data_IF_876930385369
#
_entry.id   IF_876930385369
#
_cell.length_a   1.000
_cell.length_b   1.000
_cell.length_c   1.000
_cell.angle_alpha   90.00
_cell.angle_beta   90.00
_cell.angle_gamma   90.00
#
_symmetry.space_group_name_H-M   'P 1'
#
loop_
_entity.id
_entity.type
_entity.pdbx_description
1 polymer ?
#
# COMPACT_ATOMS: atom_id res chain seq x y z
N UNK A 1 -18.90 -15.45 -20.09
CA UNK A 1 -18.47 -15.48 -18.77
C UNK A 1 -19.36 -14.20 -18.36
N UNK A 2 -20.23 -13.69 -17.27
CA UNK A 2 -20.93 -12.64 -16.96
C UNK A 2 -19.71 -12.14 -16.26
N UNK A 3 -19.53 -10.63 -16.86
CA UNK A 3 -18.53 -10.01 -16.65
C UNK A 3 -18.83 -9.35 -14.90
N UNK A 4 -18.12 -9.32 -13.86
CA UNK A 4 -18.26 -9.16 -12.63
C UNK A 4 -18.94 -8.05 -11.86
N UNK A 5 -19.70 -7.15 -12.98
CA UNK A 5 -20.25 -5.76 -12.61
C UNK A 5 -21.31 -6.27 -11.90
N UNK A 6 -21.77 -6.01 -10.76
CA UNK A 6 -22.18 -6.17 -9.86
C UNK A 6 -22.75 -7.87 -9.74
N UNK A 7 -21.96 -8.84 -9.41
CA UNK A 7 -21.78 -9.82 -8.66
C UNK A 7 -21.56 -9.82 -7.10
N UNK A 8 -22.27 -10.45 -6.61
CA UNK A 8 -22.06 -11.07 -5.39
C UNK A 8 -21.15 -11.83 -4.90
N UNK A 9 -20.60 -12.12 -5.88
CA UNK A 9 -19.04 -13.52 -5.58
C UNK A 9 -17.70 -12.25 -5.40
N UNK A 10 -16.74 -12.89 -4.39
CA UNK A 10 -15.47 -12.05 -4.41
C UNK A 10 -15.02 -12.39 -5.75
N UNK A 11 -14.13 -11.15 -5.83
CA UNK A 11 -13.41 -11.29 -7.46
C UNK A 11 -11.74 -12.62 -6.91
N UNK A 12 -11.56 -13.57 -8.17
CA UNK A 12 -10.69 -14.10 -7.83
C UNK A 12 -9.18 -13.63 -7.99
N UNK A 13 -8.53 -13.82 -6.82
CA UNK A 13 -6.91 -13.44 -6.74
C UNK A 13 -5.83 -14.20 -7.02
N UNK A 14 -5.37 -13.91 -8.09
CA UNK A 14 -3.79 -14.12 -8.18
C UNK A 14 -2.90 -14.67 -7.34
N UNK A 15 -2.25 -15.20 -6.85
CA UNK A 15 -1.50 -15.15 -6.31
C UNK A 15 -0.08 -14.79 -6.42
N UNK A 16 0.90 -13.85 -5.28
CA UNK A 16 1.73 -13.26 -5.61
C UNK A 16 3.33 -15.05 -5.71
N UNK A 17 3.65 -14.31 -6.83
CA UNK A 17 5.07 -15.34 -6.84
C UNK A 17 6.40 -14.67 -6.25
N UNK A 18 6.32 -14.47 -5.26
CA UNK A 18 7.17 -13.45 -4.82
C UNK A 18 8.29 -13.82 -4.01
N UNK A 19 8.63 -15.55 -4.65
CA UNK A 19 9.67 -16.60 -4.93
C UNK A 19 10.56 -16.26 -6.21
N UNK A 20 9.82 -15.06 -7.44
CA UNK A 20 10.60 -14.85 -8.46
C UNK A 20 11.12 -14.21 -8.85
N UNK A 21 12.81 -13.98 -9.00
CA UNK A 21 13.26 -13.05 -8.63
C UNK A 21 12.89 -11.84 -9.80
N UNK A 22 11.98 -12.11 -10.73
CA UNK A 22 11.24 -10.89 -11.85
C UNK A 22 9.87 -10.14 -10.66
N UNK A 23 9.48 -10.71 -9.75
CA UNK A 23 8.85 -9.99 -8.87
C UNK A 23 9.57 -8.79 -8.67
N UNK A 24 10.70 -8.70 -7.98
CA UNK A 24 11.37 -7.82 -7.82
C UNK A 24 12.23 -7.16 -8.81
N UNK A 25 11.55 -7.12 -10.11
CA UNK A 25 12.36 -6.27 -11.39
C UNK A 25 11.73 -5.15 -11.05
N UNK A 26 12.38 -3.74 -11.22
CA UNK A 26 12.01 -2.63 -10.97
C UNK A 26 11.39 -1.79 -11.94
N UNK A 27 11.68 -1.96 -13.91
CA UNK A 27 11.17 -1.69 -15.06
C UNK A 27 9.78 -2.41 -14.62
N UNK A 28 9.45 -3.43 -14.78
CA UNK A 28 8.85 -4.78 -14.54
C UNK A 28 7.19 -3.96 -13.94
N UNK A 29 8.14 -3.54 -12.63
CA UNK A 29 6.79 -2.84 -11.46
C UNK A 29 6.32 -1.56 -12.14
N UNK A 30 7.58 -0.60 -12.68
CA UNK A 30 7.29 0.51 -12.77
C UNK A 30 6.33 0.84 -13.95
N UNK A 31 6.63 -0.17 -15.07
CA UNK A 31 5.73 -0.69 -16.28
C UNK A 31 4.12 -1.19 -15.92
N UNK A 32 3.82 -1.87 -15.22
CA UNK A 32 2.82 -1.57 -14.47
C UNK A 32 1.96 -0.94 -13.36
N UNK A 33 2.57 -0.48 -12.29
CA UNK A 33 2.60 0.90 -12.25
C UNK A 33 1.75 1.85 -12.86
N UNK A 34 2.59 2.33 -14.25
CA UNK A 34 2.08 3.04 -15.35
C UNK A 34 0.69 2.44 -16.06
N UNK A 35 1.12 1.32 -16.27
CA UNK A 35 -0.39 0.61 -16.74
C UNK A 35 -1.65 0.99 -15.95
N UNK A 36 -1.74 0.19 -14.88
CA UNK A 36 -2.63 0.06 -13.69
C UNK A 36 -2.96 1.77 -13.37
N UNK A 37 -1.95 2.71 -13.06
CA UNK A 37 -2.75 4.23 -12.57
C UNK A 37 -3.02 4.72 -13.77
N UNK A 38 -2.79 4.42 -15.25
CA UNK A 38 -3.41 5.13 -16.11
C UNK A 38 -5.04 4.65 -16.12
N UNK A 39 -5.21 3.65 -16.02
CA UNK A 39 -6.83 2.79 -15.65
C UNK A 39 -7.27 3.83 -14.36
N UNK A 40 -6.84 3.41 -13.70
CA UNK A 40 -7.25 3.96 -12.13
C UNK A 40 -7.44 5.79 -12.39
N UNK A 41 -6.77 6.38 -13.13
CA UNK A 41 -7.05 7.70 -13.50
C UNK A 41 -8.21 8.35 -14.21
N UNK A 42 -7.95 6.93 -15.44
CA UNK A 42 -9.06 6.94 -16.38
C UNK A 42 -10.70 6.76 -15.69
N UNK A 43 -10.62 5.96 -14.72
CA UNK A 43 -12.03 5.65 -13.76
C UNK A 43 -12.12 6.11 -13.13
N UNK A 44 -11.50 6.48 -12.00
CA UNK A 44 -11.33 7.60 -10.94
C UNK A 44 -12.80 6.51 -9.40
N UNK A 45 -13.51 5.76 -9.91
CA UNK A 45 -14.52 4.93 -9.11
C UNK A 45 -13.89 5.07 -7.13
N UNK A 46 -12.63 5.24 -7.65
CA UNK A 46 -11.99 4.88 -5.73
C UNK A 46 -12.00 6.21 -5.47
N UNK A 47 -12.08 7.18 -5.41
CA UNK A 47 -11.70 8.28 -5.55
C UNK A 47 -11.73 8.65 -3.68
N UNK A 48 -13.06 8.55 -3.02
CA UNK A 48 -13.40 8.35 -1.84
C UNK A 48 -12.87 7.43 -0.79
N UNK A 49 -12.47 6.31 -1.53
CA UNK A 49 -11.82 5.16 -0.62
C UNK A 49 -10.66 5.32 0.00
N UNK A 50 -9.83 5.82 -0.01
CA UNK A 50 -8.60 6.50 1.07
C UNK A 50 -7.74 7.11 -0.03
N UNK A 51 -6.64 7.56 0.84
CA UNK A 51 -5.77 8.95 0.54
C UNK A 51 -4.87 8.55 -0.82
N UNK A 52 -4.49 7.51 -0.97
CA UNK A 52 -3.68 6.52 -2.34
C UNK A 52 -4.61 7.73 -3.58
N UNK A 53 -5.73 7.24 -3.62
CA UNK A 53 -6.25 7.63 -5.18
C UNK A 53 -6.97 9.31 -5.23
N UNK A 54 -6.94 9.99 -4.32
CA UNK A 54 -6.74 11.40 -4.57
C UNK A 54 -5.38 11.59 -4.73
N UNK A 55 -4.62 11.70 -4.39
CA UNK A 55 -3.08 11.56 -4.22
C UNK A 55 -2.68 10.96 -5.67
N UNK A 56 -2.99 9.85 -6.19
CA UNK A 56 -2.75 9.92 -7.26
C UNK A 56 -3.29 10.65 -8.65
N UNK A 57 -4.29 11.14 -8.54
CA UNK A 57 -5.38 12.02 -9.54
C UNK A 57 -4.78 13.20 -9.24
N UNK A 58 -4.17 13.79 -8.08
CA UNK A 58 -3.96 14.93 -8.28
C UNK A 58 -2.30 14.90 -8.45
N UNK A 59 -2.00 14.08 -8.25
CA UNK A 59 -0.44 14.07 -9.46
C UNK A 59 -0.43 14.03 -10.97
N UNK A 60 -1.58 13.39 -11.23
CA UNK A 60 -1.77 13.60 -12.69
C UNK A 60 -2.12 14.83 -13.54
N UNK A 61 -3.66 14.88 -12.63
CA UNK A 61 -4.04 16.54 -12.67
C UNK A 61 -2.98 17.10 -13.04
N UNK A 62 -2.31 17.26 -12.30
CA UNK A 62 -1.03 18.73 -11.85
C UNK A 62 0.03 18.37 -12.67
N UNK A 63 0.76 17.34 -13.67
CA UNK A 63 1.41 17.12 -14.34
C UNK A 63 0.87 18.19 -15.75
N UNK A 64 2.43 18.14 -16.41
CA UNK A 64 2.70 18.99 -17.48
C UNK A 64 1.48 18.88 -18.38
N UNK A 65 0.96 17.86 -19.18
CA UNK A 65 0.18 17.23 -19.50
C UNK A 65 -1.43 17.15 -19.44
N UNK A 66 -1.04 16.79 -18.08
CA UNK A 66 -2.29 16.11 -17.70
C UNK A 66 -2.72 14.57 -17.45
N UNK A 67 -1.46 14.09 -18.03
CA UNK A 67 -1.43 13.10 -18.40
C UNK A 67 -0.69 12.12 -17.22
N UNK A 68 -0.49 10.83 -17.31
CA UNK A 68 0.75 9.59 -16.68
C UNK A 68 1.59 9.97 -17.64
N UNK A 69 1.76 10.58 -18.70
CA UNK A 69 3.45 10.48 -20.07
C UNK A 69 4.25 11.39 -19.37
N UNK A 70 3.97 12.51 -18.62
CA UNK A 70 5.22 13.54 -18.42
C UNK A 70 5.13 13.56 -16.41
N UNK A 71 4.64 12.69 -16.26
CA UNK A 71 4.80 12.05 -14.41
C UNK A 71 5.81 11.64 -14.24
N UNK A 72 6.83 11.86 -13.72
CA UNK A 72 7.86 10.89 -13.25
C UNK A 72 8.22 9.78 -12.14
N UNK A 73 8.34 8.85 -12.72
CA UNK A 73 8.46 6.93 -11.81
C UNK A 73 8.81 7.63 -10.17
N UNK A 74 9.51 8.34 -9.70
CA UNK A 74 9.88 8.66 -8.68
C UNK A 74 8.80 9.18 -7.92
N UNK A 75 7.60 9.97 -8.21
CA UNK A 75 6.63 11.06 -7.81
C UNK A 75 5.78 9.66 -7.60
N UNK A 76 5.56 8.48 -7.70
CA UNK A 76 4.88 7.55 -7.47
C UNK A 76 4.96 7.05 -6.39
N UNK A 77 6.08 7.43 -5.70
CA UNK A 77 6.13 6.92 -4.39
C UNK A 77 5.35 7.34 -2.89
N UNK A 78 4.60 8.64 -2.98
CA UNK A 78 3.60 9.06 -1.80
C UNK A 78 2.46 8.23 -2.16
N UNK A 79 1.98 7.92 -3.73
CA UNK A 79 1.03 7.13 -4.22
C UNK A 79 0.80 5.70 -3.02
N UNK A 80 2.30 5.04 -3.36
CA UNK A 80 2.59 3.64 -2.96
C UNK A 80 2.21 3.69 -1.64
N UNK A 81 2.81 4.70 -0.94
CA UNK A 81 2.98 4.90 0.38
C UNK A 81 2.19 5.08 1.14
N UNK A 82 0.51 5.91 0.65
CA UNK A 82 -0.42 6.02 1.45
C UNK A 82 -1.59 4.61 1.08
N UNK A 83 -1.05 3.75 0.47
CA UNK A 83 -2.17 2.28 0.02
C UNK A 83 -1.63 1.60 1.63
N UNK A 84 -3.39 1.40 2.10
CA UNK A 84 -2.57 0.78 3.62
C UNK A 84 -2.97 -0.81 3.37
N UNK A 85 -3.00 -1.13 2.33
CA UNK A 85 -3.19 -2.51 1.33
C UNK A 85 -4.65 -3.28 2.51
N UNK A 86 -5.34 -2.16 2.26
CA UNK A 86 -6.72 -2.52 2.80
C UNK A 86 -7.61 -3.63 1.95
N UNK A 87 -7.84 -3.56 1.00
CA UNK A 87 -8.47 -4.84 0.11
C UNK A 87 -9.41 -3.65 -0.51
N UNK A 88 -10.47 -2.88 0.12
CA UNK A 88 -11.32 -2.38 -0.48
C UNK A 88 -12.06 -1.74 -1.91
N UNK A 89 -10.65 -1.07 -2.60
CA UNK A 89 -10.69 -1.13 -3.89
C UNK A 89 -10.54 -2.36 -4.82
N UNK A 90 -10.51 -3.55 -4.28
CA UNK A 90 -10.34 -4.49 -5.15
C UNK A 90 -11.51 -5.49 -4.96
N UNK A 91 -12.14 -5.81 -3.42
CA UNK A 91 -12.95 -6.40 -3.33
C UNK A 91 -14.37 -5.94 -3.20
N UNK A 92 -14.64 -4.60 -3.51
CA UNK A 92 -15.85 -4.25 -3.38
C UNK A 92 -16.28 -2.72 -4.43
N UNK A 93 -15.46 -2.38 -5.34
CA UNK A 93 -15.42 -1.36 -5.73
C UNK A 93 -14.93 -1.38 -7.13
N UNK A 94 -13.52 -2.07 -7.68
CA UNK A 94 -13.24 -2.48 -8.90
C UNK A 94 -13.93 -2.96 -9.80
N UNK A 95 -14.20 -2.44 -10.92
CA UNK A 95 -15.04 -3.56 -11.83
C UNK A 95 -13.63 -4.23 -13.01
N UNK A 96 -11.98 -3.94 -12.59
CA UNK A 96 -11.29 -4.71 -14.09
C UNK A 96 -10.17 -5.43 -12.96
N UNK A 97 -11.21 -5.83 -11.91
CA UNK A 97 -10.74 -7.44 -11.33
C UNK A 97 -10.95 -8.36 -11.71
N UNK A 98 -9.69 -9.16 -11.96
CA UNK A 98 -9.90 -10.68 -12.20
C UNK A 98 -11.31 -10.82 -11.82
N UNK A 99 -12.03 -11.80 -13.08
CA UNK A 99 -11.26 -12.48 -14.88
C UNK A 99 -11.40 -11.32 -15.74
N UNK A 100 -11.94 -9.60 -15.34
CA UNK A 100 -11.85 -8.86 -16.29
C UNK A 100 -10.54 -8.86 -17.06
N UNK A 101 -10.34 -8.27 -18.56
CA UNK A 101 -9.17 -8.53 -19.32
C UNK A 101 -7.50 -7.59 -18.74
N UNK A 102 -8.22 -6.32 -18.02
CA UNK A 102 -7.23 -5.83 -17.33
C UNK A 102 -6.62 -6.34 -16.56
N UNK A 103 -7.12 -7.32 -15.27
CA UNK A 103 -6.75 -8.34 -14.67
C UNK A 103 -6.00 -7.22 -13.54
N UNK A 104 -7.15 -6.20 -12.73
CA UNK A 104 -6.32 -5.16 -12.12
C UNK A 104 -6.24 -5.84 -10.25
N UNK A 105 -5.35 -5.63 -9.96
CA UNK A 105 -5.35 -6.05 -8.53
C UNK A 105 -3.93 -4.72 -7.98
N UNK A 106 -4.81 -3.94 -7.66
CA UNK A 106 -4.07 -2.55 -7.07
C UNK A 106 -3.49 -2.80 -5.70
N UNK A 107 -4.05 -3.07 -4.93
CA UNK A 107 -3.35 -3.67 -3.21
C UNK A 107 -2.28 -4.75 -3.59
N UNK A 108 -2.26 -5.61 -4.12
CA UNK A 108 -0.96 -6.62 -4.64
C UNK A 108 -0.01 -5.98 -5.58
N UNK A 109 -0.24 -4.91 -6.80
CA UNK A 109 0.94 -3.91 -7.19
C UNK A 109 1.48 -3.50 -6.01
N UNK A 110 0.56 -2.20 -5.41
CA UNK A 110 1.25 -1.65 -3.91
C UNK A 110 2.53 -2.57 -3.08
N UNK A 111 1.52 -3.53 -2.41
CA UNK A 111 2.24 -4.49 -1.71
C UNK A 111 4.23 -4.92 -2.61
N UNK A 112 3.73 -5.38 -3.57
CA UNK A 112 5.34 -5.64 -4.48
C UNK A 112 5.66 -4.56 -4.74
N UNK A 113 5.43 -3.43 -4.79
CA UNK A 113 6.31 -2.17 -4.85
C UNK A 113 6.82 -1.75 -3.32
N UNK A 114 6.40 -1.63 -2.47
CA UNK A 114 6.86 -1.59 -0.97
C UNK A 114 7.96 -2.75 -1.03
N UNK A 115 7.52 -4.25 -1.15
CA UNK A 115 8.61 -5.25 -0.92
C UNK A 115 9.72 -4.84 -2.15
N UNK A 116 9.51 -4.28 -2.79
CA UNK A 116 10.98 -3.71 -3.66
C UNK A 116 11.34 -2.78 -3.19
N UNK A 117 10.95 -2.03 -2.43
CA UNK A 117 11.43 -0.89 -1.84
C UNK A 117 12.26 -1.17 -0.32
N UNK A 118 11.60 -2.01 0.52
CA UNK A 118 12.02 -2.61 1.51
C UNK A 118 13.06 -3.33 1.49
N UNK A 119 13.41 -4.01 0.12
CA UNK A 119 14.28 -5.08 -0.26
C UNK A 119 15.80 -4.33 -0.50
N UNK A 120 15.43 -2.72 -0.90
CA UNK A 120 16.59 -1.95 -1.81
C UNK A 120 17.08 -1.13 -0.51
N UNK A 121 16.35 -0.46 -0.10
CA UNK A 121 16.40 0.86 0.88
C UNK A 121 16.76 0.01 2.20
N UNK A 122 16.35 -1.23 2.60
CA UNK A 122 16.03 -1.82 3.80
C UNK A 122 14.73 -1.17 4.83
N UNK A 123 14.85 -1.77 5.83
CA UNK A 123 13.64 -1.03 6.41
C UNK A 123 14.13 0.24 7.90
N UNK A 124 13.38 1.23 7.86
CA UNK A 124 13.48 2.08 9.14
C UNK A 124 13.48 1.60 10.50
N UNK A 125 14.04 1.83 11.22
CA UNK A 125 14.29 1.58 12.66
C UNK A 125 12.92 1.71 13.15
N UNK A 126 12.29 2.67 12.56
CA UNK A 126 10.31 2.77 13.37
C UNK A 126 10.04 1.27 12.42
N UNK A 127 10.04 1.14 11.45
CA UNK A 127 9.44 0.07 10.75
C UNK A 127 9.98 -1.43 11.88
N UNK A 128 10.92 -1.31 11.51
CA UNK A 128 11.60 -2.59 11.96
C UNK A 128 11.02 -2.97 13.50
N UNK A 129 11.00 -1.87 14.50
CA UNK A 129 10.26 -2.21 15.72
C UNK A 129 9.12 -2.66 15.90
N UNK A 130 8.51 -1.61 14.77
CA UNK A 130 6.66 -1.77 14.17
C UNK A 130 6.24 -3.07 14.32
N UNK A 131 6.72 -3.99 13.55
CA UNK A 131 6.79 -4.89 12.45
C UNK A 131 7.33 -6.24 13.41
N UNK A 132 7.98 -5.85 14.18
CA UNK A 132 8.68 -6.82 15.17
C UNK A 132 7.79 -7.54 16.20
N UNK A 133 6.32 -7.85 15.80
CA UNK A 133 4.94 -8.44 16.65
C UNK A 133 5.04 -9.43 17.31
N UNK A 134 6.13 -10.61 17.23
CA UNK A 134 6.59 -11.33 17.55
C UNK A 134 7.13 -11.31 19.08
N UNK A 135 8.21 -10.16 19.11
CA UNK A 135 9.35 -9.29 19.97
C UNK A 135 8.42 -8.82 20.99
N UNK A 136 7.35 -7.91 20.06
CA UNK A 136 6.72 -6.75 20.73
C UNK A 136 6.14 -7.79 21.91
N UNK A 137 5.30 -8.92 21.52
CA UNK A 137 4.14 -9.80 21.82
C UNK A 137 4.66 -10.37 23.10
N UNK A 138 5.98 -11.35 22.57
CA UNK A 138 6.61 -11.93 24.33
C UNK A 138 6.99 -10.56 25.07
N UNK A 139 7.47 -9.91 24.70
CA UNK A 139 7.51 -8.66 26.07
C UNK A 139 6.55 -8.36 26.57
N UNK A 140 5.50 -7.74 25.91
CA UNK A 140 4.05 -7.33 26.09
C UNK A 140 3.71 -8.45 27.35
N UNK A 141 4.17 -9.84 26.66
CA UNK A 141 2.81 -10.59 27.76
C UNK A 141 3.58 -11.05 29.34
N UNK A 142 4.99 -10.03 29.47
CA UNK A 142 5.58 -10.31 30.60
C UNK A 142 4.56 -9.36 31.76
N UNK A 143 3.73 -9.77 32.71
CA UNK A 143 2.81 -8.67 33.51
C UNK A 143 3.80 -7.68 34.01
N UNK A 144 4.86 -7.43 34.66
CA UNK A 144 5.71 -6.30 35.28
C UNK A 144 6.12 -5.61 33.92
N UNK A 145 6.19 -5.84 32.44
CA UNK A 145 6.68 -5.16 31.96
C UNK A 145 5.60 -4.23 30.99
N UNK A 146 4.31 -5.14 30.79
CA UNK A 146 3.16 -4.37 30.62
C UNK A 146 3.27 -3.18 31.66
N UNK A 147 2.46 -3.55 32.65
CA UNK A 147 2.39 -2.48 33.80
C UNK A 147 3.24 -0.77 33.59
N UNK A 148 4.84 -1.87 34.01
CA UNK A 148 5.26 -0.52 33.42
C UNK A 148 5.69 0.40 32.44
N UNK A 149 5.07 -0.52 31.27
CA UNK A 149 4.90 0.16 29.88
C UNK A 149 3.94 1.10 30.08
N UNK A 150 2.55 0.29 31.04
CA UNK A 150 1.58 1.39 30.45
C UNK A 150 1.38 2.55 31.50
N UNK A 151 2.31 2.99 32.72
CA UNK A 151 2.85 3.38 34.10
C UNK A 151 3.57 5.16 33.20
N UNK A 152 4.45 4.35 32.33
CA UNK A 152 4.93 5.06 31.25
C UNK A 152 4.66 5.79 30.44
N UNK A 153 3.93 5.22 29.41
CA UNK A 153 3.27 5.87 28.64
C UNK A 153 2.02 7.09 29.13
N UNK A 154 1.60 7.02 30.62
CA UNK A 154 0.68 7.95 31.58
C UNK A 154 1.58 9.35 31.07
N UNK A 155 3.09 8.98 31.20
CA UNK A 155 3.69 10.31 32.13
C UNK A 155 4.16 11.53 30.25
N UNK A 156 3.56 12.29 30.42
CA UNK A 156 3.54 13.14 29.91
C UNK A 156 4.75 13.59 28.59
N UNK A 157 6.23 13.23 29.71
CA UNK A 157 7.56 13.81 28.76
C UNK A 157 7.50 12.28 28.11
N UNK A 158 7.47 11.27 28.00
CA UNK A 158 7.63 9.88 27.64
C UNK A 158 6.70 9.52 25.87
N UNK A 159 5.33 10.29 26.27
CA UNK A 159 4.83 10.32 25.46
C UNK A 159 4.89 11.65 24.18
N UNK A 160 5.69 12.21 24.43
CA UNK A 160 6.27 13.51 23.49
C UNK A 160 6.92 13.05 22.76
N UNK A 161 8.40 12.22 23.84
CA UNK A 161 9.37 11.54 23.07
C UNK A 161 8.68 10.35 21.86
N UNK A 162 7.83 9.58 22.23
CA UNK A 162 7.02 8.43 21.29
C UNK A 162 6.42 9.39 20.36
N UNK A 163 5.92 10.08 20.46
CA UNK A 163 4.82 10.79 19.27
C UNK A 163 6.41 11.29 18.17
N UNK A 164 7.34 12.15 18.49
CA UNK A 164 8.65 12.36 17.87
C UNK A 164 9.20 11.39 17.15
N UNK A 165 9.21 9.88 17.74
CA UNK A 165 10.31 8.80 17.64
C UNK A 165 9.29 7.99 16.51
N UNK A 166 8.08 8.10 16.81
CA UNK A 166 7.42 6.98 16.28
C UNK A 166 5.99 7.40 15.37
N UNK A 167 5.93 8.64 15.05
CA UNK A 167 4.83 9.23 14.71
C UNK A 167 3.68 10.13 15.41
#
# INVERSE_FOLDING_TARGET
NPMSEGGLAAPERLPLDWQNPEFFDKEAIDAELRRVFDVCHGCRLCFNLCTSFPRLFDLIDESDSGELDTVSSDDFKPVVDDCTLCDMCFMSTCPYTPPHEFMLDFPHLMLRAKAVEAKENGLTMRDKVLSSTDMTGKLAGIPVISETINTVNHWTPTRKVLSATLG
#
